data_IF_521728712468
#
_entry.id   IF_521728712468
#
_cell.length_a   1.000
_cell.length_b   1.000
_cell.length_c   1.000
_cell.angle_alpha   90.00
_cell.angle_beta   90.00
_cell.angle_gamma   90.00
#
_symmetry.space_group_name_H-M   'P 1'
#
loop_
_entity.id
_entity.type
_entity.pdbx_description
1 polymer ?
#
# COMPACT_ATOMS: atom_id res chain seq x y z
N UNK A 1 2.60 -6.92 15.69
CA UNK A 1 3.05 -6.70 14.08
C UNK A 1 4.24 -7.27 13.64
N UNK A 2 5.66 -6.78 14.18
CA UNK A 2 7.16 -7.17 13.69
C UNK A 2 7.59 -8.59 14.85
N UNK A 3 6.85 -8.96 15.88
CA UNK A 3 7.30 -10.30 16.31
C UNK A 3 6.09 -11.07 15.21
N UNK A 4 5.27 -11.43 14.67
CA UNK A 4 4.00 -12.01 13.71
C UNK A 4 4.76 -12.27 12.69
N UNK A 5 5.54 -11.25 12.11
CA UNK A 5 6.04 -10.84 10.97
C UNK A 5 7.32 -11.47 10.72
N UNK A 6 7.96 -11.38 11.91
CA UNK A 6 9.48 -12.70 12.08
C UNK A 6 9.56 -14.25 12.58
N UNK A 7 8.18 -13.93 13.23
CA UNK A 7 7.97 -15.74 13.40
C UNK A 7 7.72 -16.42 11.75
N UNK A 8 6.74 -15.39 10.76
CA UNK A 8 6.44 -16.10 9.58
C UNK A 8 7.58 -16.35 8.48
N UNK A 9 8.49 -15.11 8.67
CA UNK A 9 9.68 -15.67 7.95
C UNK A 9 10.68 -16.71 8.47
N UNK A 10 10.81 -16.54 9.74
CA UNK A 10 11.69 -17.59 10.49
C UNK A 10 10.77 -18.91 10.15
N UNK A 11 9.83 -19.60 9.81
CA UNK A 11 8.53 -20.85 9.70
C UNK A 11 9.48 -21.08 8.14
N UNK A 12 9.50 -20.16 7.31
CA UNK A 12 9.90 -19.88 5.84
C UNK A 12 11.56 -20.10 5.44
N UNK A 13 12.17 -19.59 6.55
CA UNK A 13 14.02 -19.68 6.95
C UNK A 13 14.82 -18.50 5.48
N UNK A 14 14.06 -17.94 5.40
CA UNK A 14 14.13 -16.63 4.26
C UNK A 14 14.20 -15.38 4.52
N UNK A 15 13.95 -15.03 5.64
CA UNK A 15 14.11 -13.81 6.35
C UNK A 15 15.30 -12.98 5.52
N UNK A 16 16.88 -13.72 5.59
CA UNK A 16 17.94 -12.82 4.98
C UNK A 16 17.95 -12.47 3.83
N UNK A 17 17.55 -13.80 2.78
CA UNK A 17 16.56 -12.97 1.31
C UNK A 17 16.02 -12.20 1.34
N UNK A 18 14.61 -11.96 2.27
CA UNK A 18 13.91 -11.03 2.10
C UNK A 18 14.36 -9.50 2.40
N UNK A 19 15.52 -9.04 3.91
CA UNK A 19 15.72 -8.15 3.67
C UNK A 19 16.88 -7.41 3.32
N UNK A 20 17.70 -8.76 2.41
CA UNK A 20 18.88 -8.03 0.96
C UNK A 20 17.82 -7.36 0.24
N UNK A 21 17.51 -8.27 -0.31
CA UNK A 21 16.26 -7.94 -1.59
C UNK A 21 15.17 -6.57 -1.28
N UNK A 22 14.74 -6.13 -0.33
CA UNK A 22 14.59 -5.07 0.42
C UNK A 22 15.37 -4.00 0.26
N UNK A 23 16.56 -3.79 0.64
CA UNK A 23 17.65 -3.18 1.05
C UNK A 23 18.21 -3.08 -0.57
N UNK A 24 18.20 -3.82 -1.63
CA UNK A 24 18.75 -3.71 -2.74
C UNK A 24 17.74 -2.97 -3.27
N UNK A 25 16.42 -2.82 -3.36
CA UNK A 25 15.48 -2.08 -3.88
C UNK A 25 14.95 -0.61 -3.36
N UNK A 26 15.57 -0.37 -2.18
CA UNK A 26 15.84 1.08 -1.19
C UNK A 26 16.56 2.10 -2.08
N UNK A 27 17.71 1.98 -2.89
CA UNK A 27 18.18 3.10 -3.35
C UNK A 27 17.58 3.72 -4.77
N UNK A 28 16.44 2.65 -5.45
CA UNK A 28 15.93 2.94 -6.52
C UNK A 28 15.21 3.98 -6.60
N UNK A 29 13.95 4.31 -5.93
CA UNK A 29 13.48 5.43 -5.57
C UNK A 29 14.38 7.07 -5.92
N UNK A 30 14.99 6.69 -4.82
CA UNK A 30 15.91 8.03 -4.44
C UNK A 30 16.64 8.07 -5.68
N UNK A 31 17.56 7.17 -6.61
CA UNK A 31 18.24 7.63 -7.14
C UNK A 31 17.09 8.10 -8.44
N UNK A 32 16.19 7.87 -8.86
CA UNK A 32 15.35 8.14 -9.79
C UNK A 32 14.84 9.48 -9.58
N UNK A 33 14.13 9.58 -8.59
CA UNK A 33 14.01 11.54 -7.84
C UNK A 33 15.34 12.23 -8.42
N UNK A 34 16.14 11.85 -7.88
CA UNK A 34 17.81 12.85 -8.28
C UNK A 34 17.65 12.81 -9.92
N UNK A 35 17.70 11.40 -10.23
CA UNK A 35 18.22 11.90 -11.91
C UNK A 35 17.16 12.73 -12.35
N UNK A 36 16.12 12.72 -12.21
CA UNK A 36 14.59 13.26 -12.88
C UNK A 36 14.88 14.64 -12.10
N UNK A 37 15.58 15.22 -11.07
CA UNK A 37 15.08 16.31 -10.44
C UNK A 37 16.47 17.16 -11.51
N UNK A 38 17.47 16.37 -11.32
CA UNK A 38 19.16 16.99 -11.68
C UNK A 38 18.85 17.10 -13.11
N UNK A 39 18.24 16.15 -13.84
CA UNK A 39 18.21 16.43 -15.62
C UNK A 39 17.10 17.34 -15.78
N UNK A 40 16.06 17.82 -15.26
CA UNK A 40 15.48 18.98 -15.46
C UNK A 40 16.05 20.16 -15.43
N UNK A 41 17.33 20.56 -13.80
CA UNK A 41 17.97 21.47 -13.49
C UNK A 41 18.97 21.64 -14.63
N UNK A 42 19.67 20.77 -15.18
CA UNK A 42 20.89 21.17 -15.90
C UNK A 42 19.91 21.19 -17.89
N UNK A 43 19.13 20.40 -18.07
CA UNK A 43 18.11 20.76 -19.13
C UNK A 43 18.09 21.90 -19.35
N UNK A 44 17.38 22.82 -18.48
CA UNK A 44 16.96 23.90 -18.69
C UNK A 44 17.59 25.15 -18.47
N UNK A 45 18.96 24.98 -17.64
CA UNK A 45 20.26 25.53 -17.82
C UNK A 45 21.14 25.68 -18.28
N UNK A 46 21.18 24.77 -19.18
CA UNK A 46 21.74 24.74 -20.85
C UNK A 46 21.06 25.01 -21.75
N UNK A 47 19.78 25.17 -22.07
CA UNK A 47 19.35 25.88 -22.82
C UNK A 47 18.51 27.43 -22.46
N UNK A 48 18.56 27.93 -21.00
CA UNK A 48 18.98 29.26 -20.60
C UNK A 48 20.46 30.10 -21.19
N UNK A 49 21.29 28.98 -20.87
CA UNK A 49 23.07 29.42 -21.48
C UNK A 49 22.80 29.30 -23.13
N UNK A 50 22.14 28.98 -23.57
CA UNK A 50 22.21 28.66 -25.08
C UNK A 50 23.33 27.88 -25.28
N UNK A 51 24.29 27.16 -24.78
CA UNK A 51 25.12 25.50 -24.81
C UNK A 51 24.21 24.37 -25.29
N UNK A 52 24.33 24.49 -26.86
CA UNK A 52 23.67 23.19 -27.35
C UNK A 52 24.53 22.07 -27.19
N UNK A 53 26.10 22.06 -27.00
CA UNK A 53 26.62 20.83 -26.43
C UNK A 53 26.52 20.06 -25.23
N UNK A 54 25.94 21.33 -24.35
CA UNK A 54 25.81 20.35 -22.99
C UNK A 54 24.48 20.01 -22.64
N UNK A 55 23.63 20.98 -23.49
CA UNK A 55 22.67 20.45 -23.84
C UNK A 55 22.02 18.30 -23.70
N UNK A 56 23.14 18.38 -25.49
CA UNK A 56 22.98 16.88 -26.26
C UNK A 56 24.15 15.96 -25.10
N UNK A 57 25.05 16.22 -24.42
CA UNK A 57 25.62 15.43 -23.54
C UNK A 57 24.46 15.40 -21.97
N UNK A 58 24.04 15.89 -21.52
CA UNK A 58 23.07 15.96 -20.73
C UNK A 58 21.83 15.13 -21.02
N UNK A 59 21.08 14.87 -22.14
CA UNK A 59 20.07 14.32 -22.46
C UNK A 59 20.83 12.49 -23.17
N UNK A 60 22.17 12.56 -23.48
CA UNK A 60 22.66 11.56 -23.69
C UNK A 60 23.15 11.04 -22.49
N UNK A 61 23.34 11.39 -21.37
CA UNK A 61 23.25 11.00 -19.76
C UNK A 61 22.56 10.38 -19.55
N UNK A 62 21.04 11.16 -19.35
CA UNK A 62 20.08 11.06 -19.09
C UNK A 62 19.62 9.84 -19.78
N UNK A 63 19.39 9.69 -21.13
CA UNK A 63 19.44 8.75 -21.35
C UNK A 63 19.90 7.40 -21.26
N UNK A 64 21.20 7.37 -20.89
CA UNK A 64 21.67 5.83 -20.43
C UNK A 64 21.52 5.67 -18.91
N UNK A 65 21.13 7.05 -18.08
CA UNK A 65 20.79 6.95 -16.80
C UNK A 65 19.85 6.29 -16.82
N UNK A 66 18.78 6.85 -17.40
CA UNK A 66 17.52 5.75 -17.27
C UNK A 66 17.33 4.29 -17.82
N UNK A 67 18.01 4.24 -18.89
CA UNK A 67 18.02 2.52 -19.11
C UNK A 67 18.75 1.88 -17.92
N UNK A 68 19.92 2.42 -17.47
CA UNK A 68 20.26 1.64 -16.01
C UNK A 68 19.12 1.29 -15.25
N UNK A 69 18.47 2.65 -14.55
CA UNK A 69 17.95 2.53 -13.86
C UNK A 69 16.66 1.54 -14.20
N UNK A 70 16.15 1.48 -15.43
CA UNK A 70 15.39 0.21 -15.92
C UNK A 70 15.54 -0.78 -15.46
N UNK A 71 16.81 -1.56 -16.16
CA UNK A 71 17.39 -2.70 -16.09
C UNK A 71 17.47 -3.05 -14.51
N UNK A 72 18.48 -1.95 -13.90
CA UNK A 72 18.30 -2.18 -12.54
C UNK A 72 17.09 -2.51 -11.79
N UNK A 73 15.90 -1.57 -11.80
CA UNK A 73 14.11 -2.25 -11.11
C UNK A 73 13.88 -3.19 -12.04
N UNK A 74 13.95 -3.38 -13.13
CA UNK A 74 13.72 -5.24 -13.20
C UNK A 74 13.97 -5.95 -13.58
N UNK A 75 15.65 -6.07 -13.09
CA UNK A 75 16.31 -7.54 -12.54
C UNK A 75 16.34 -7.65 -11.10
N UNK A 76 15.80 -6.44 -10.44
CA UNK A 76 15.55 -6.56 -9.24
C UNK A 76 13.75 -7.21 -8.66
N UNK A 77 13.21 -6.37 -9.55
CA UNK A 77 11.71 -6.91 -9.68
C UNK A 77 11.38 -8.31 -9.48
N UNK A 78 12.03 -8.90 -10.92
CA UNK A 78 11.61 -10.16 -11.61
C UNK A 78 12.89 -11.37 -10.14
N UNK A 79 13.69 -10.42 -9.86
CA UNK A 79 14.30 -11.52 -8.74
C UNK A 79 13.17 -11.60 -7.30
N UNK A 80 12.56 -10.25 -6.78
CA UNK A 80 11.92 -10.16 -5.65
C UNK A 80 10.21 -10.85 -6.13
N UNK A 81 9.89 -11.17 -7.25
CA UNK A 81 8.68 -11.24 -7.59
C UNK A 81 8.74 -13.40 -7.55
N UNK A 82 9.73 -13.89 -8.55
CA UNK A 82 10.41 -14.94 -8.12
C UNK A 82 10.42 -15.63 -6.76
N UNK A 83 11.34 -14.71 -5.71
CA UNK A 83 11.05 -14.63 -4.52
C UNK A 83 9.97 -15.40 -3.63
N UNK A 84 9.01 -13.96 -3.93
CA UNK A 84 7.98 -14.18 -3.33
C UNK A 84 7.25 -15.71 -3.58
N UNK A 85 6.67 -15.68 -4.78
CA UNK A 85 6.20 -16.98 -5.55
C UNK A 85 6.92 -18.00 -4.77
N UNK A 86 8.25 -18.36 -4.61
CA UNK A 86 8.47 -19.63 -4.17
C UNK A 86 8.16 -19.40 -2.53
N UNK A 87 8.47 -18.02 -2.17
CA UNK A 87 7.98 -18.27 -0.40
C UNK A 87 6.72 -18.70 -0.01
N UNK A 88 5.21 -18.39 -0.87
CA UNK A 88 4.39 -18.27 -0.85
C UNK A 88 3.96 -20.23 -1.00
N UNK A 89 4.77 -20.86 -1.88
CA UNK A 89 4.71 -22.09 -2.17
C UNK A 89 5.34 -23.25 -0.92
N UNK A 90 6.58 -22.68 -0.63
CA UNK A 90 7.05 -23.03 1.08
C UNK A 90 6.51 -23.14 1.93
N UNK A 91 5.36 -21.82 2.47
CA UNK A 91 4.85 -21.60 3.32
C UNK A 91 3.63 -22.44 3.07
N UNK A 92 2.72 -22.54 1.93
CA UNK A 92 1.89 -23.47 1.61
C UNK A 92 2.06 -24.71 1.61
N UNK A 93 3.28 -25.15 1.54
CA UNK A 93 3.60 -26.91 1.91
C UNK A 93 4.16 -27.18 3.31
N UNK A 94 4.33 -25.97 4.09
CA UNK A 94 4.50 -26.16 5.77
C UNK A 94 3.20 -25.91 6.01
N UNK A 95 2.28 -24.80 5.57
CA UNK A 95 1.17 -25.32 6.43
C UNK A 95 0.58 -26.64 6.15
N UNK A 96 0.48 -26.60 5.14
CA UNK A 96 -0.68 -28.13 4.49
C UNK A 96 0.02 -29.42 5.56
N UNK A 97 1.22 -29.80 5.28
CA UNK A 97 1.91 -30.10 6.07
C UNK A 97 1.93 -30.52 7.19
N UNK A 98 1.58 -29.18 7.62
CA UNK A 98 1.45 -29.26 9.54
C UNK A 98 0.36 -29.62 10.04
N UNK A 99 -0.76 -29.00 8.82
CA UNK A 99 -2.26 -29.32 9.25
C UNK A 99 -2.41 -30.86 8.86
N UNK A 100 -1.85 -31.65 7.93
CA UNK A 100 -1.88 -33.04 8.34
C UNK A 100 -1.03 -33.90 8.88
N UNK A 101 -0.45 -32.97 9.60
CA UNK A 101 0.58 -34.11 10.83
C UNK A 101 -0.49 -33.77 12.64
N UNK A 102 -1.59 -32.78 12.39
CA UNK A 102 -2.36 -33.13 13.57
C UNK A 102 -3.30 -34.57 13.80
N UNK A 103 -3.42 -34.42 15.06
CA UNK A 103 -4.29 -35.34 15.48
C UNK A 103 -5.83 -35.31 15.19
N UNK A 104 -6.38 -36.74 14.97
CA UNK A 104 -8.10 -36.83 14.89
C UNK A 104 -9.04 -35.35 15.55
N UNK A 105 -8.37 -35.43 16.94
CA UNK A 105 -9.31 -34.67 17.72
C UNK A 105 -8.26 -33.00 17.84
N UNK A 106 -7.53 -32.63 17.36
CA UNK A 106 -7.26 -31.50 17.03
C UNK A 106 -7.73 -31.29 15.71
N UNK A 107 -7.85 -32.21 14.56
CA UNK A 107 -8.62 -31.50 13.53
C UNK A 107 -9.98 -31.10 13.24
N UNK A 108 -10.60 -31.89 14.41
CA UNK A 108 -12.05 -31.66 14.87
C UNK A 108 -12.40 -30.46 15.69
N UNK A 109 -11.46 -30.50 16.54
CA UNK A 109 -11.50 -28.65 17.30
C UNK A 109 -12.33 -27.59 16.02
N UNK A 110 -12.24 -27.45 15.32
CA UNK A 110 -12.25 -26.50 14.11
C UNK A 110 -13.21 -26.98 12.96
N UNK A 111 -14.15 -26.35 12.20
CA UNK A 111 -14.77 -26.65 11.19
C UNK A 111 -13.85 -27.09 9.87
N UNK A 112 -13.92 -27.76 8.92
CA UNK A 112 -13.37 -27.54 7.61
C UNK A 112 -13.19 -26.60 6.79
N UNK A 113 -14.25 -25.72 6.96
CA UNK A 113 -14.69 -24.34 6.13
C UNK A 113 -13.38 -23.25 7.28
N UNK A 114 -12.91 -23.35 8.04
CA UNK A 114 -11.66 -22.70 8.67
C UNK A 114 -10.76 -22.92 8.35
N UNK A 115 -10.35 -24.83 8.42
CA UNK A 115 -8.78 -24.78 8.18
C UNK A 115 -9.04 -24.47 6.18
N UNK A 116 -9.68 -24.50 5.41
CA UNK A 116 -9.65 -23.77 4.03
C UNK A 116 -9.70 -23.06 4.26
N UNK A 117 -10.07 -21.66 5.07
CA UNK A 117 -9.97 -20.55 4.98
C UNK A 117 -8.43 -20.20 5.32
N UNK A 118 -8.27 -20.69 6.24
CA UNK A 118 -6.80 -20.41 6.79
C UNK A 118 -5.77 -20.74 5.61
N UNK A 119 -6.23 -22.08 5.19
CA UNK A 119 -4.89 -22.00 4.12
C UNK A 119 -5.23 -21.71 2.74
N UNK A 120 -6.16 -20.68 2.14
CA UNK A 120 -6.70 -19.31 1.16
C UNK A 120 -6.24 -18.49 1.68
N UNK A 121 -7.14 -18.60 1.97
CA UNK A 121 -7.79 -16.85 2.18
C UNK A 121 -6.62 -16.62 2.65
N UNK A 122 -6.05 -16.85 4.54
CA UNK A 122 -5.37 -16.02 5.24
C UNK A 122 -3.85 -16.18 4.64
N UNK A 123 -3.58 -17.60 4.04
CA UNK A 123 -2.40 -17.48 3.59
C UNK A 123 -1.94 -16.58 2.23
N UNK A 124 -3.45 -16.65 1.73
CA UNK A 124 -3.29 -15.33 0.50
C UNK A 124 -2.94 -13.50 1.47
N UNK A 125 -3.51 -13.25 2.51
CA UNK A 125 -3.77 -12.24 3.02
C UNK A 125 -2.34 -11.86 3.43
N UNK A 126 -1.22 -13.11 4.11
CA UNK A 126 0.34 -13.13 4.28
C UNK A 126 0.85 -12.70 3.20
N UNK A 127 0.63 -13.52 1.96
CA UNK A 127 1.36 -13.01 0.97
C UNK A 127 1.33 -11.99 -0.09
N UNK A 128 -0.26 -11.27 0.39
CA UNK A 128 -0.28 -10.24 -0.06
C UNK A 128 0.30 -8.71 0.19
N UNK A 129 1.05 -9.03 1.75
CA UNK A 129 1.79 -8.21 2.44
C UNK A 129 3.00 -8.38 1.47
N UNK A 130 3.79 -9.46 0.67
CA UNK A 130 4.53 -9.40 0.13
C UNK A 130 4.58 -9.09 -1.73
N UNK A 131 3.46 -9.74 -2.56
CA UNK A 131 3.07 -9.53 -3.67
C UNK A 131 2.34 -8.41 -4.42
N UNK A 132 1.13 -7.73 -3.44
CA UNK A 132 0.81 -6.56 -4.08
C UNK A 132 1.74 -4.94 -4.15
N UNK A 133 1.39 -4.13 -5.13
CA UNK A 133 1.97 -2.95 -5.40
C UNK A 133 2.17 -1.89 -3.98
N UNK A 134 1.66 -2.34 -2.80
CA UNK A 134 2.01 -1.28 -1.78
C UNK A 134 2.50 -2.29 -0.63
N UNK A 135 3.39 -2.51 -0.34
CA UNK A 135 4.21 -3.47 0.08
C UNK A 135 5.50 -2.90 1.45
N UNK A 136 5.49 -3.91 2.34
CA UNK A 136 6.76 -3.31 3.95
C UNK A 136 7.58 -2.68 2.77
N UNK A 137 8.50 -3.28 1.24
CA UNK A 137 9.72 -2.92 0.73
C UNK A 137 9.35 -1.26 0.39
N UNK A 138 7.60 -1.44 -0.13
CA UNK A 138 7.20 0.13 -0.50
C UNK A 138 7.27 1.38 0.69
N UNK A 139 7.14 0.52 2.08
CA UNK A 139 7.23 1.97 3.24
C UNK A 139 7.90 2.01 3.48
N UNK A 140 9.26 1.06 3.61
CA UNK A 140 10.77 1.56 3.90
C UNK A 140 11.25 2.14 3.05
N UNK A 141 11.45 1.95 1.66
CA UNK A 141 11.66 2.64 0.39
C UNK A 141 10.65 4.35 0.24
N UNK A 142 9.87 4.57 0.70
CA UNK A 142 8.82 5.37 0.52
C UNK A 142 9.66 6.40 1.26
N UNK A 143 9.47 5.76 2.72
CA UNK A 143 10.03 6.81 4.07
C UNK A 143 11.82 7.29 3.72
N UNK A 144 12.23 6.35 2.90
CA UNK A 144 13.32 7.03 2.69
C UNK A 144 13.82 7.67 1.58
N UNK A 145 13.13 7.67 0.45
CA UNK A 145 12.63 8.77 -0.69
C UNK A 145 12.10 9.67 0.16
N UNK A 146 11.36 9.97 1.21
CA UNK A 146 10.73 11.16 1.38
C UNK A 146 11.71 11.58 1.98
N UNK A 147 12.91 11.58 2.93
CA UNK A 147 13.97 12.14 3.47
C UNK A 147 14.98 12.25 2.66
N UNK A 148 15.09 11.36 1.51
CA UNK A 148 16.21 11.62 0.53
C UNK A 148 15.96 12.87 -0.27
N UNK A 149 14.54 12.94 -0.58
CA UNK A 149 13.89 13.74 -1.54
C UNK A 149 13.71 15.42 -0.77
N UNK A 150 13.74 15.19 1.02
CA UNK A 150 13.61 16.10 1.37
C UNK A 150 15.05 16.85 1.93
N UNK A 151 16.32 16.22 2.23
CA UNK A 151 17.14 16.38 2.24
C UNK A 151 18.10 17.01 0.79
N UNK A 152 17.76 16.62 -0.73
CA UNK A 152 18.09 17.27 -1.58
C UNK A 152 16.85 18.61 -1.92
N UNK A 153 15.52 19.02 -1.32
CA UNK A 153 15.28 20.11 -1.44
C UNK A 153 15.97 20.86 -0.39
N UNK A 154 15.93 20.41 0.71
CA UNK A 154 16.52 21.22 1.72
C UNK A 154 18.27 21.57 1.09
N UNK A 155 19.40 21.19 0.45
CA UNK A 155 20.31 21.19 -0.15
C UNK A 155 20.17 22.45 -1.27
N UNK A 156 19.00 22.45 -1.99
CA UNK A 156 19.07 23.06 -3.15
C UNK A 156 18.42 24.65 -2.89
N UNK A 157 17.24 24.71 -2.31
CA UNK A 157 17.04 25.47 -1.59
C UNK A 157 16.35 25.54 -0.18
N UNK A 158 16.41 26.31 0.56
CA UNK A 158 16.03 26.36 2.77
C UNK A 158 14.17 26.40 2.46
N UNK A 159 14.63 28.13 2.20
CA UNK A 159 13.22 28.60 1.62
C UNK A 159 11.82 28.18 1.11
N UNK A 160 12.66 27.55 -0.14
CA UNK A 160 11.46 26.68 -0.81
C UNK A 160 11.14 25.35 -0.29
N UNK A 161 12.07 24.88 0.47
CA UNK A 161 11.79 24.00 1.08
C UNK A 161 10.89 23.98 2.63
N UNK A 162 11.18 25.18 3.33
CA UNK A 162 10.29 25.36 4.42
C UNK A 162 8.71 26.17 3.60
N UNK A 163 8.48 26.27 2.27
CA UNK A 163 6.97 26.61 1.58
C UNK A 163 6.59 25.09 1.41
N UNK A 164 7.31 24.09 0.98
CA UNK A 164 6.63 22.52 0.59
C UNK A 164 6.76 22.12 2.01
N UNK A 165 7.36 22.38 3.12
CA UNK A 165 6.82 21.61 4.25
C UNK A 165 5.10 22.65 4.87
N UNK A 166 5.16 23.64 5.09
CA UNK A 166 4.04 24.31 5.12
C UNK A 166 3.09 24.15 4.60
N UNK A 167 3.10 23.51 3.22
CA UNK A 167 1.77 23.11 2.67
C UNK A 167 1.51 21.48 2.60
N UNK A 168 3.09 20.53 3.01
CA UNK A 168 2.14 19.56 3.31
C UNK A 168 2.11 19.13 4.20
N UNK A 169 2.92 19.37 5.50
CA UNK A 169 2.15 19.09 6.69
C UNK A 169 0.68 19.17 6.99
N UNK A 170 -0.22 20.36 6.47
CA UNK A 170 -1.54 20.21 7.03
C UNK A 170 -2.28 19.55 5.68
N UNK A 171 -1.30 19.15 4.33
CA UNK A 171 -2.01 18.22 3.72
C UNK A 171 -2.32 17.08 4.52
N UNK A 172 -1.19 16.71 5.17
CA UNK A 172 -1.19 15.43 5.95
C UNK A 172 -2.14 15.73 6.95
N UNK A 173 -2.06 16.14 7.86
CA UNK A 173 -3.32 16.25 8.89
C UNK A 173 -4.89 16.61 8.37
N UNK A 174 -4.60 17.70 7.53
CA UNK A 174 -6.27 17.09 6.97
C UNK A 174 -7.03 15.84 6.12
N UNK A 175 -6.09 15.24 5.14
CA UNK A 175 -5.71 13.66 5.43
C UNK A 175 -6.07 13.06 6.21
N UNK A 176 -5.40 12.76 7.84
CA UNK A 176 -5.50 12.12 8.90
C UNK A 176 -6.91 12.30 9.04
N UNK A 177 -7.11 13.51 9.63
CA UNK A 177 -8.68 14.29 10.33
C UNK A 177 -9.92 13.77 9.52
N UNK A 178 -9.79 14.00 7.86
CA UNK A 178 -10.60 13.98 7.02
C UNK A 178 -11.60 12.58 6.94
N UNK A 179 -9.84 11.89 6.52
CA UNK A 179 -10.20 10.80 6.06
C UNK A 179 -9.66 9.45 6.27
N UNK A 180 -8.82 9.37 6.89
CA UNK A 180 -8.64 8.01 7.69
C UNK A 180 -9.34 7.70 9.19
N UNK A 181 -9.89 8.90 9.84
CA UNK A 181 -10.76 8.45 10.80
C UNK A 181 -12.18 8.31 10.92
N UNK A 182 -12.59 8.57 9.35
CA UNK A 182 -13.97 8.47 9.30
C UNK A 182 -14.50 7.67 8.42
N UNK A 183 -13.57 7.35 7.36
CA UNK A 183 -13.36 6.19 6.74
C UNK A 183 -13.75 4.84 7.10
N UNK A 184 -12.62 4.84 8.21
CA UNK A 184 -12.42 3.57 9.30
C UNK A 184 -14.26 3.00 9.54
N UNK A 185 -14.43 3.98 10.52
CA UNK A 185 -15.80 3.98 11.05
C UNK A 185 -16.85 3.59 9.93
N UNK A 186 -16.96 4.70 8.79
CA UNK A 186 -18.07 4.24 7.89
C UNK A 186 -17.94 2.55 6.54
N UNK A 187 -16.45 2.13 6.52
CA UNK A 187 -16.48 0.95 6.24
C UNK A 187 -16.29 -0.22 6.66
N UNK A 188 -16.46 0.03 8.44
CA UNK A 188 -17.23 -1.26 9.72
C UNK A 188 -18.51 -0.90 9.48
N UNK A 189 -19.21 0.22 9.43
CA UNK A 189 -20.69 -0.10 9.23
C UNK A 189 -21.06 -0.49 7.79
N UNK A 190 -20.56 -0.48 6.81
CA UNK A 190 -20.44 -1.28 5.74
C UNK A 190 -20.74 -2.93 5.87
N UNK A 191 -19.43 -3.31 6.39
CA UNK A 191 -19.38 -4.70 6.96
C UNK A 191 -20.18 -5.14 7.58
N UNK A 192 -20.59 -4.90 8.86
CA UNK A 192 -21.63 -4.80 9.68
C UNK A 192 -23.14 -5.13 8.82
N UNK A 193 -23.50 -4.21 8.07
CA UNK A 193 -24.13 -4.13 7.47
C UNK A 193 -24.85 -5.80 6.14
N UNK A 194 -23.07 -5.74 5.76
CA UNK A 194 -22.70 -6.64 4.96
C UNK A 194 -22.91 -8.36 5.08
N UNK A 195 -22.42 -8.51 6.98
CA UNK A 195 -22.91 -9.54 7.70
C UNK A 195 -24.10 -10.33 8.14
N UNK A 196 -24.71 -9.14 8.42
CA UNK A 196 -26.41 -8.75 8.42
C UNK A 196 -27.29 -9.14 6.92
N UNK A 197 -27.06 -9.10 6.05
CA UNK A 197 -26.97 -8.90 4.88
C UNK A 197 -27.37 -10.61 4.82
N UNK A 198 -25.89 -11.26 4.84
CA UNK A 198 -24.99 -12.38 4.11
C UNK A 198 -26.01 -13.29 5.43
N UNK A 199 -26.69 -13.16 6.86
CA UNK A 199 -27.51 -13.93 7.68
C UNK A 199 -29.02 -13.85 6.92
N UNK A 200 -29.55 -13.03 6.91
CA UNK A 200 -30.99 -12.95 6.24
C UNK A 200 -30.77 -13.86 4.80
N UNK A 201 -29.73 -13.61 4.18
CA UNK A 201 -30.03 -14.86 2.65
C UNK A 201 -29.80 -16.14 2.98
N UNK A 202 -28.93 -15.91 4.12
CA UNK A 202 -28.58 -17.46 4.30
C UNK A 202 -29.93 -18.14 4.94
N UNK A 203 -31.01 -17.51 5.91
CA UNK A 203 -31.84 -17.76 6.44
C UNK A 203 -32.63 -18.54 5.32
N UNK A 204 -32.98 -17.23 4.21
CA UNK A 204 -34.06 -17.73 2.77
C UNK A 204 -33.18 -19.13 1.82
N UNK A 205 -31.97 -19.73 2.13
CA UNK A 205 -31.45 -20.46 1.45
C UNK A 205 -32.00 -22.04 2.64
N UNK A 206 -31.77 -22.00 4.15
CA UNK A 206 -32.01 -23.17 4.90
C UNK A 206 -33.05 -22.72 4.97
N UNK A 207 -34.06 -22.34 5.60
CA UNK A 207 -35.11 -22.03 5.72
C UNK A 207 -36.48 -22.46 4.44
N UNK A 208 -35.89 -22.83 3.22
CA UNK A 208 -36.52 -22.17 2.37
C UNK A 208 -37.98 -23.73 2.40
N UNK A 209 -37.75 -24.95 2.86
CA UNK A 209 -39.30 -25.87 2.85
C UNK A 209 -40.17 -25.14 3.96
N UNK A 210 -39.32 -24.42 5.45
CA UNK A 210 -40.14 -24.41 6.21
C UNK A 210 -40.86 -23.10 5.70
N UNK A 211 -40.40 -21.96 5.17
CA UNK A 211 -41.03 -20.95 4.24
C UNK A 211 -42.20 -20.95 3.35
N UNK A 212 -42.05 -22.34 2.74
CA UNK A 212 -42.96 -22.98 1.62
C UNK A 212 -43.95 -23.38 2.25
N UNK A 213 -44.31 -24.03 3.20
CA UNK A 213 -45.15 -24.49 4.39
C UNK A 213 -45.89 -23.56 5.23
N UNK A 214 -44.92 -22.81 5.21
CA UNK A 214 -46.08 -21.63 6.53
C UNK A 214 -46.22 -20.16 5.22
N UNK A 215 -45.98 -20.23 4.04
CA UNK A 215 -46.17 -18.90 3.05
C UNK A 215 -45.31 -18.11 4.04
N UNK A 216 -44.05 -18.06 4.34
CA UNK A 216 -43.22 -17.07 4.81
C UNK A 216 -42.64 -16.40 4.06
N UNK A 217 -42.11 -16.50 2.76
CA UNK A 217 -41.29 -16.15 1.76
C UNK A 217 -41.61 -14.85 1.58
N UNK A 218 -42.50 -14.30 1.19
CA UNK A 218 -42.73 -12.68 1.57
C UNK A 218 -42.38 -12.22 2.40
N UNK A 219 -42.14 -12.92 3.92
CA UNK A 219 -41.76 -12.00 4.91
C UNK A 219 -40.03 -12.43 4.76
N UNK A 220 -39.37 -13.23 4.52
CA UNK A 220 -37.54 -13.28 4.17
C UNK A 220 -37.66 -12.71 3.44
N UNK A 221 -38.29 -12.76 1.85
CA UNK A 221 -37.43 -11.37 0.49
C UNK A 221 -37.28 -10.02 1.71
N UNK A 222 -38.85 -9.84 2.18
CA UNK A 222 -38.69 -8.62 2.27
C UNK A 222 -37.89 -7.97 3.94
N UNK A 223 -37.76 -8.88 4.59
CA UNK A 223 -35.99 -8.60 5.70
C UNK A 223 -35.03 -8.63 4.37
N UNK A 224 -34.52 -9.54 3.89
CA UNK A 224 -33.44 -9.20 2.71
C UNK A 224 -33.34 -8.10 2.04
N UNK A 225 -34.69 -7.64 1.57
CA UNK A 225 -34.91 -6.37 0.85
C UNK A 225 -34.33 -5.05 2.02
N UNK A 226 -35.07 -4.66 3.12
CA UNK A 226 -34.81 -3.98 3.91
C UNK A 226 -32.79 -3.93 4.56
N UNK A 227 -32.43 -5.16 4.67
CA UNK A 227 -30.67 -5.19 4.96
C UNK A 227 -30.05 -4.83 3.80
N UNK A 228 -30.47 -5.42 2.69
CA UNK A 228 -29.88 -4.88 1.34
C UNK A 228 -29.69 -3.12 1.16
N UNK A 229 -31.07 -2.70 1.45
CA UNK A 229 -31.03 -1.10 1.38
C UNK A 229 -30.32 -0.47 2.43
N UNK A 230 -29.73 -1.09 3.38
CA UNK A 230 -29.63 -0.77 4.55
C UNK A 230 -27.69 -0.55 4.06
N UNK A 231 -27.35 -2.03 3.89
CA UNK A 231 -26.07 -1.71 3.09
C UNK A 231 -25.87 -0.83 1.91
N UNK A 232 -27.20 -0.55 1.13
CA UNK A 232 -26.88 0.57 -0.11
C UNK A 232 -26.51 1.45 0.56
N UNK A 233 -27.37 1.99 1.70
CA UNK A 233 -27.82 3.47 2.12
C UNK A 233 -26.09 3.94 2.98
N UNK A 234 -25.75 2.48 3.91
CA UNK A 234 -23.91 3.21 4.55
C UNK A 234 -23.46 2.41 3.45
N UNK A 235 -23.20 2.32 2.12
CA UNK A 235 -22.40 2.10 1.13
C UNK A 235 -21.63 3.35 0.48
N UNK A 236 -23.14 4.09 -0.25
CA UNK A 236 -23.35 5.15 -0.60
C UNK A 236 -22.93 6.59 0.37
N UNK A 237 -22.85 6.60 1.97
CA UNK A 237 -22.28 7.41 2.59
C UNK A 237 -20.62 7.26 2.65
N UNK A 238 -20.55 5.76 2.78
CA UNK A 238 -18.93 5.85 2.21
C UNK A 238 -18.34 6.15 1.01
N UNK A 239 -18.68 5.80 0.15
CA UNK A 239 -18.56 6.55 -1.44
C UNK A 239 -18.79 7.98 -1.45
N UNK A 240 -19.32 8.73 -1.12
CA UNK A 240 -20.08 10.18 -1.39
C UNK A 240 -18.58 10.69 -0.25
N UNK A 241 -18.23 10.30 0.93
CA UNK A 241 -17.07 10.31 1.56
C UNK A 241 -15.74 10.34 0.85
N UNK A 242 -15.45 9.07 0.11
CA UNK A 242 -14.41 8.82 -0.71
C UNK A 242 -14.59 9.66 -2.00
N UNK A 243 -15.21 10.31 -2.74
CA UNK A 243 -15.63 11.18 -3.30
C UNK A 243 -15.12 12.69 -3.04
N UNK A 244 -15.96 13.16 -1.77
CA UNK A 244 -15.01 14.36 -1.15
C UNK A 244 -13.92 14.25 -1.21
N UNK A 245 -12.98 13.35 -0.43
CA UNK A 245 -11.92 12.92 -0.47
C UNK A 245 -10.81 13.14 -1.62
N UNK A 246 -11.57 12.06 -2.80
CA UNK A 246 -10.84 12.27 -4.04
C UNK A 246 -10.67 13.73 -4.72
N UNK A 247 -11.41 14.53 -4.53
CA UNK A 247 -11.06 15.68 -4.88
C UNK A 247 -10.79 16.81 -4.00
N UNK A 248 -10.77 16.67 -3.02
CA UNK A 248 -9.92 17.62 -1.91
C UNK A 248 -8.69 17.35 -1.72
N UNK A 249 -8.11 15.99 -1.87
CA UNK A 249 -6.69 15.68 -1.91
C UNK A 249 -5.78 16.85 -2.80
N UNK A 250 -6.23 16.45 -3.97
CA UNK A 250 -5.82 17.10 -5.29
C UNK A 250 -5.79 18.48 -5.42
N UNK A 251 -6.53 19.32 -4.83
CA UNK A 251 -7.19 20.71 -4.82
C UNK A 251 -6.25 21.49 -4.08
N UNK A 252 -5.93 20.56 -2.80
CA UNK A 252 -4.95 21.15 -1.76
C UNK A 252 -3.21 20.77 -2.63
N UNK A 253 -3.38 19.79 -3.26
CA UNK A 253 -1.81 19.40 -3.64
C UNK A 253 -1.83 20.67 -4.46
N UNK A 254 -2.72 20.62 -5.33
CA UNK A 254 -2.29 21.70 -6.69
C UNK A 254 -2.56 23.62 -5.68
N UNK A 255 -2.79 23.74 -4.98
CA UNK A 255 -2.59 24.92 -4.37
C UNK A 255 -1.30 25.01 -3.71
N UNK A 256 -0.53 24.01 -3.04
CA UNK A 256 0.61 23.98 -2.81
C UNK A 256 2.06 24.05 -4.17
N UNK A 257 1.40 23.21 -5.21
CA UNK A 257 1.85 23.45 -6.13
C UNK A 257 2.44 25.08 -6.75
N UNK A 258 0.74 25.66 -6.50
CA UNK A 258 0.61 27.06 -7.60
C UNK A 258 1.77 28.07 -6.15
N UNK A 259 1.63 28.16 -4.84
CA UNK A 259 2.23 28.62 -3.76
C UNK A 259 3.68 28.86 -4.22
N UNK A 260 4.38 27.71 -4.21
CA UNK A 260 5.82 27.36 -4.87
C UNK A 260 6.11 27.62 -6.22
N UNK A 261 5.26 27.79 -7.33
CA UNK A 261 5.33 28.29 -8.65
C UNK A 261 5.60 30.10 -8.47
N UNK A 262 4.32 30.53 -7.75
CA UNK A 262 4.21 32.09 -7.77
C UNK A 262 5.67 32.64 -6.76
N UNK A 263 5.83 32.13 -5.66
CA UNK A 263 7.25 32.29 -4.88
C UNK A 263 8.33 31.99 -5.88
N UNK A 264 8.67 31.16 -6.59
CA UNK A 264 9.30 30.39 -6.61
C UNK A 264 9.80 31.43 -8.60
N UNK A 265 8.62 31.98 -9.08
CA UNK A 265 8.65 32.95 -9.86
C UNK A 265 9.00 34.34 -9.71
N UNK A 266 8.67 34.44 -8.77
CA UNK A 266 9.20 36.49 -7.73
C UNK A 266 10.86 36.13 -7.38
N UNK A 267 11.20 34.81 -6.90
CA UNK A 267 12.64 34.83 -7.14
C UNK A 267 13.38 34.08 -8.08
N UNK A 268 13.32 34.16 -9.14
CA UNK A 268 13.22 33.44 -10.37
C UNK A 268 13.53 35.22 -11.24
N UNK A 269 12.55 36.21 -10.75
CA UNK A 269 12.49 37.67 -11.26
C UNK A 269 13.29 38.40 -10.15
N UNK A 270 13.93 37.63 -8.98
CA UNK A 270 15.16 38.95 -8.28
C UNK A 270 16.43 38.33 -8.72
N UNK A 271 16.74 37.44 -9.89
CA UNK A 271 17.62 36.90 -9.56
C UNK A 271 18.21 35.97 -8.79
N UNK A 272 17.55 35.44 -7.76
CA UNK A 272 17.90 34.36 -6.73
C UNK A 272 17.38 33.18 -7.13
N UNK A 273 17.09 32.99 -8.01
CA UNK A 273 17.04 31.33 -8.38
C UNK A 273 17.14 31.19 -9.78
N UNK A 274 17.47 30.47 -10.61
CA UNK A 274 17.53 29.73 -11.91
C UNK A 274 16.12 28.96 -12.03
N UNK A 275 15.63 29.13 -13.15
CA UNK A 275 14.21 28.79 -13.89
C UNK A 275 14.82 26.28 -13.54
N UNK A 276 15.77 26.16 -14.02
CA UNK A 276 16.02 24.73 -14.22
C UNK A 276 15.90 24.63 -12.30
N UNK A 277 16.02 25.55 -11.47
CA UNK A 277 16.61 24.74 -10.18
C UNK A 277 14.85 24.83 -9.59
N UNK A 278 14.03 25.86 -10.12
CA UNK A 278 12.18 26.01 -9.65
C UNK A 278 11.85 24.53 -9.99
N UNK A 279 12.27 23.93 -11.42
CA UNK A 279 11.63 22.73 -12.12
C UNK A 279 12.13 21.76 -11.19
N UNK A 280 13.25 21.78 -10.92
CA UNK A 280 13.72 20.27 -9.97
C UNK A 280 13.41 20.68 -8.80
N UNK A 281 13.18 21.75 -7.81
CA UNK A 281 12.21 21.75 -6.67
C UNK A 281 10.77 21.35 -6.71
N UNK A 282 9.91 21.71 -7.92
CA UNK A 282 8.54 21.32 -7.93
C UNK A 282 8.52 19.43 -8.04
N UNK A 283 9.83 19.65 -9.20
CA UNK A 283 9.75 17.68 -9.16
C UNK A 283 9.99 17.08 -8.03
N UNK A 284 10.99 17.45 -6.90
CA UNK A 284 11.07 16.90 -5.96
C UNK A 284 10.08 16.62 -4.98
N UNK A 285 9.50 17.85 -4.77
CA UNK A 285 8.13 18.37 -4.46
C UNK A 285 6.73 16.80 -4.65
N UNK A 286 7.04 16.88 -5.73
CA UNK A 286 5.99 16.01 -6.20
C UNK A 286 6.20 14.73 -5.76
N UNK A 287 7.13 14.45 -6.23
CA UNK A 287 7.77 12.93 -5.64
C UNK A 287 7.62 12.82 -4.09
N UNK A 288 7.92 13.69 -3.20
CA UNK A 288 7.46 13.72 -1.77
C UNK A 288 6.23 13.35 -1.09
N UNK A 289 5.44 14.00 -1.94
CA UNK A 289 4.11 13.93 -1.65
C UNK A 289 3.38 12.19 -2.43
N UNK A 290 3.83 11.64 -3.45
CA UNK A 290 3.69 10.45 -3.98
C UNK A 290 4.02 9.48 -3.16
N UNK A 291 5.46 9.58 -2.20
CA UNK A 291 6.13 8.76 -1.47
C UNK A 291 5.40 9.11 -0.09
N UNK A 292 5.17 9.90 0.19
CA UNK A 292 4.23 9.75 1.63
C UNK A 292 3.03 9.58 1.34
N UNK A 293 1.95 9.18 0.53
CA UNK A 293 0.48 8.73 0.16
C UNK A 293 1.33 7.00 0.35
N UNK A 294 2.36 6.84 -0.61
CA UNK A 294 2.50 5.35 -0.92
C UNK A 294 2.95 4.74 0.85
N UNK A 295 3.50 4.92 1.55
CA UNK A 295 3.74 4.94 3.16
C UNK A 295 2.71 5.12 3.60
N UNK A 296 1.47 5.56 4.05
CA UNK A 296 -0.03 6.08 4.54
C UNK A 296 -0.55 4.63 3.93
N UNK A 297 -1.03 4.70 2.89
CA UNK A 297 -1.40 3.19 1.99
C UNK A 297 -0.58 1.95 2.70
N UNK A 298 0.88 1.88 2.69
CA UNK A 298 1.17 0.97 2.51
C UNK A 298 1.31 0.08 4.11
N UNK A 299 1.22 1.13 4.94
CA UNK A 299 0.71 0.89 6.90
C UNK A 299 -0.35 0.17 6.66
N UNK A 300 -2.00 0.58 5.63
CA UNK A 300 -2.90 0.41 5.62
C UNK A 300 -2.89 -0.79 5.94
N UNK A 301 -2.38 -0.87 4.34
CA UNK A 301 -2.45 -2.89 4.04
C UNK A 301 -2.09 -4.09 4.65
N UNK A 302 -0.72 -3.33 5.48
CA UNK A 302 0.04 -4.16 6.57
C UNK A 302 -0.90 -4.36 7.66
N UNK A 303 -1.67 -3.69 8.16
CA UNK A 303 -2.32 -3.46 9.16
C UNK A 303 -3.65 -4.44 8.81
N UNK A 304 -4.15 -4.42 7.71
CA UNK A 304 -5.45 -5.28 7.18
C UNK A 304 -4.81 -6.82 7.16
N UNK A 305 -3.86 -6.99 6.47
CA UNK A 305 -2.95 -8.53 6.24
C UNK A 305 -2.23 -9.31 7.61
N UNK A 306 -2.02 -8.18 8.38
CA UNK A 306 -1.68 -8.79 9.60
C UNK A 306 -3.10 -9.95 10.40
N UNK A 307 -4.30 -9.78 10.74
CA UNK A 307 -5.19 -10.52 10.89
C UNK A 307 -4.83 -11.78 10.47
N UNK A 308 -4.99 -12.09 9.00
CA UNK A 308 -4.29 -13.53 8.24
C UNK A 308 -2.73 -13.75 8.52
N UNK A 309 -1.88 -13.01 8.99
CA UNK A 309 -0.81 -13.63 9.29
C UNK A 309 -1.13 -14.24 10.97
N UNK A 310 -1.55 -13.60 11.29
CA UNK A 310 -1.63 -14.08 12.70
C UNK A 310 -2.26 -15.10 12.73
N UNK A 311 -3.33 -15.96 12.15
CA UNK A 311 -4.10 -16.99 12.03
C UNK A 311 -3.49 -18.18 11.10
N UNK A 312 -3.02 -17.66 10.40
CA UNK A 312 -1.43 -18.54 10.01
C UNK A 312 -0.39 -18.90 10.92
N UNK A 313 0.46 -17.87 11.67
CA UNK A 313 1.14 -18.48 12.97
C UNK A 313 0.50 -18.95 13.73
N UNK A 314 -0.63 -18.83 14.08
CA UNK A 314 -1.54 -19.50 15.32
C UNK A 314 -1.41 -21.35 15.08
N UNK A 315 -1.53 -21.30 13.52
CA UNK A 315 -2.17 -22.95 13.17
C UNK A 315 -0.73 -23.19 13.01
N UNK A 316 0.70 -23.23 12.79
CA UNK A 316 1.83 -23.14 12.91
C UNK A 316 2.29 -23.94 14.62
N UNK A 317 1.67 -22.58 15.14
CA UNK A 317 1.83 -23.09 16.71
C UNK A 317 1.10 -24.13 17.48
N UNK A 318 0.21 -24.82 16.69
CA UNK A 318 -0.51 -26.24 17.88
C UNK A 318 0.62 -27.11 17.52
N UNK A 319 0.89 -27.61 18.78
CA UNK A 319 1.81 -28.65 18.81
C UNK A 319 1.25 -29.94 18.50
N UNK A 320 1.61 -30.54 17.42
CA UNK A 320 1.03 -32.10 17.19
C UNK A 320 0.74 -32.67 18.31
N UNK A 321 -0.46 -33.30 18.64
CA UNK A 321 -0.31 -34.44 19.75
C UNK A 321 0.68 -35.40 19.36
N UNK A 322 1.72 -36.42 20.21
CA UNK A 322 2.11 -37.53 19.97
C UNK A 322 0.98 -38.40 19.08
N UNK A 323 1.33 -39.00 18.33
CA UNK A 323 -0.01 -39.86 17.95
C UNK A 323 0.62 -41.07 18.61
N UNK A 324 -0.21 -40.95 19.60
CA UNK A 324 -0.62 -42.88 20.50
C UNK A 324 -1.40 -43.69 19.46
N UNK A 325 -0.31 -44.13 19.14
CA UNK A 325 -0.43 -45.56 18.18
C UNK A 325 -1.32 -46.71 19.13
N UNK A 326 -2.61 -46.68 18.43
CA UNK A 326 -3.65 -47.65 19.16
C UNK A 326 -3.69 -48.74 18.37
#
# INVERSE_FOLDING_TARGET
MIRELRKLFNITGMLRRFIILTLLRCPFDALYTAVQALFLKHAFDAVNNAQTSSLFITCILFGVGNIILFLYNGTVWTVYTAFVTNWTAVLRRKLFRHIGSLSLRQIEMRTVGEWITRLNSDLHAATAMLNQPIHIPHAVVSLVNAVVSSVILASADMMMFSLVILFAVPHMLISRLIVAKPMTRLATDVQEAAAENASDMNAIIVCAAEALIYDAQSFLLRRFEESSLNIRRKSMRLQHRRALVNSLIPLMGMSGYLAALLVGGSRIAGGAMAFGSLTAVLQSRGRMLVSLMMFINSMINIKTALAGVRRVCDTMDIRPEDRDVA
#
